data_IF_421340135791
#
_entry.id   IF_421340135791
#
_cell.length_a   1.000
_cell.length_b   1.000
_cell.length_c   1.000
_cell.angle_alpha   90.00
_cell.angle_beta   90.00
_cell.angle_gamma   90.00
#
_symmetry.space_group_name_H-M   'P 1'
#
loop_
_entity.id
_entity.type
_entity.pdbx_description
1 polymer ?
#
# COMPACT_ATOMS: atom_id res chain seq x y z
N UNK A 1 -4.62 12.22 24.96
CA UNK A 1 -3.46 12.62 24.49
C UNK A 1 -4.22 12.57 22.73
N UNK A 2 -3.58 14.31 22.04
CA UNK A 2 -3.93 14.81 20.67
C UNK A 2 -3.05 13.58 20.36
N UNK A 3 -3.40 12.80 19.62
CA UNK A 3 -2.62 12.21 18.21
C UNK A 3 -2.91 13.26 17.12
N UNK A 4 -1.73 12.74 16.70
CA UNK A 4 -1.68 13.61 15.57
C UNK A 4 -1.07 12.71 14.43
N UNK A 5 -2.01 13.05 13.41
CA UNK A 5 -1.97 12.30 11.78
C UNK A 5 -0.88 13.42 11.31
N UNK A 6 0.05 12.51 10.70
CA UNK A 6 1.76 12.67 10.01
C UNK A 6 1.26 12.96 8.56
N UNK A 7 1.66 13.89 8.02
CA UNK A 7 1.34 13.88 6.72
C UNK A 7 2.57 13.10 5.76
N UNK A 8 2.22 11.87 5.07
CA UNK A 8 3.28 11.20 4.15
C UNK A 8 3.91 11.82 3.18
N UNK A 9 5.11 11.95 2.96
CA UNK A 9 5.85 11.90 2.23
C UNK A 9 6.30 11.32 1.06
N UNK A 10 6.79 11.17 -0.27
CA UNK A 10 7.00 10.82 -1.17
C UNK A 10 8.34 10.13 -1.18
N UNK A 11 8.96 9.11 -0.94
CA UNK A 11 9.84 8.95 -0.73
C UNK A 11 10.63 7.82 -2.21
N UNK A 12 10.89 8.41 -2.72
CA UNK A 12 12.15 7.78 -3.84
C UNK A 12 12.79 5.78 -3.97
N UNK A 13 13.16 6.20 -2.31
CA UNK A 13 13.68 5.06 -2.41
C UNK A 13 12.31 4.14 -1.86
N UNK A 14 11.81 4.53 -1.13
CA UNK A 14 10.57 3.27 -0.72
C UNK A 14 9.90 2.73 -2.16
N UNK A 15 9.93 3.82 -3.16
CA UNK A 15 9.65 3.63 -4.53
C UNK A 15 10.40 2.70 -5.19
N UNK A 16 11.66 2.49 -4.99
CA UNK A 16 12.55 2.32 -5.61
C UNK A 16 12.39 0.49 -4.69
N UNK A 17 12.63 0.23 -3.82
CA UNK A 17 12.07 -0.99 -3.24
C UNK A 17 10.87 -1.48 -3.64
N UNK A 18 9.78 -0.33 -3.47
CA UNK A 18 8.33 -1.57 -4.10
C UNK A 18 8.79 -2.08 -5.23
N UNK A 19 9.32 -1.34 -6.54
CA UNK A 19 9.93 -1.58 -7.86
C UNK A 19 10.51 -3.21 -7.57
N UNK A 20 11.58 -3.05 -6.70
CA UNK A 20 12.49 -4.25 -6.82
C UNK A 20 11.64 -5.50 -6.51
N UNK A 21 10.50 -5.54 -5.22
CA UNK A 21 9.87 -6.79 -4.68
C UNK A 21 8.84 -6.95 -5.92
N UNK A 22 8.27 -5.56 -6.48
CA UNK A 22 6.89 -6.37 -7.11
C UNK A 22 7.34 -6.70 -8.40
N UNK A 23 8.54 -6.33 -9.28
CA UNK A 23 9.22 -6.97 -10.30
C UNK A 23 9.56 -8.34 -10.00
N UNK A 24 9.19 -8.91 -9.08
CA UNK A 24 9.77 -10.34 -8.45
C UNK A 24 8.64 -11.27 -9.15
N UNK A 25 7.54 -10.67 -9.28
CA UNK A 25 6.07 -11.02 -9.55
C UNK A 25 5.72 -12.41 -8.58
N UNK A 26 6.23 -12.60 -7.25
CA UNK A 26 5.96 -13.19 -6.44
C UNK A 26 5.11 -12.62 -5.55
N UNK A 27 4.19 -12.83 -4.53
CA UNK A 27 3.17 -12.77 -3.33
C UNK A 27 3.77 -11.97 -2.65
N UNK A 28 3.34 -10.79 -2.20
CA UNK A 28 4.56 -9.82 -1.13
C UNK A 28 3.55 -10.36 -0.03
N UNK A 29 3.96 -10.56 1.44
CA UNK A 29 3.70 -10.97 2.49
C UNK A 29 3.14 -9.53 3.24
N UNK A 30 2.02 -9.94 3.53
CA UNK A 30 1.16 -9.27 4.53
C UNK A 30 1.72 -8.45 5.51
N UNK A 31 2.44 -9.43 6.30
CA UNK A 31 3.49 -9.01 7.22
C UNK A 31 4.52 -7.90 6.93
N UNK A 32 4.76 -7.30 5.80
CA UNK A 32 6.05 -6.54 5.79
C UNK A 32 7.39 -7.38 4.96
N UNK A 33 8.08 -6.47 4.89
CA UNK A 33 9.79 -7.00 4.67
C UNK A 33 10.42 -6.67 5.28
N UNK A 34 11.31 -7.43 5.73
CA UNK A 34 12.21 -6.62 6.44
C UNK A 34 13.37 -6.01 5.76
N UNK A 35 14.23 -5.03 5.34
CA UNK A 35 15.28 -4.48 4.67
C UNK A 35 16.17 -3.91 4.98
N UNK A 36 17.43 -4.69 5.02
CA UNK A 36 18.35 -3.81 6.01
C UNK A 36 18.41 -3.52 7.76
N UNK A 37 17.35 -4.35 8.00
CA UNK A 37 17.13 -4.40 9.24
C UNK A 37 15.85 -3.45 9.65
N UNK A 38 15.46 -2.80 8.67
CA UNK A 38 13.98 -1.58 8.84
C UNK A 38 12.80 -2.45 8.45
N UNK A 39 12.03 -2.99 9.05
CA UNK A 39 11.05 -3.34 8.76
C UNK A 39 9.84 -2.04 7.65
N UNK A 40 9.42 -2.50 6.55
CA UNK A 40 8.68 -2.13 5.41
C UNK A 40 7.03 -2.77 5.86
N UNK A 41 6.44 -1.81 5.39
CA UNK A 41 5.41 -2.62 4.93
C UNK A 41 4.96 -2.34 3.80
N UNK A 42 3.75 -3.75 3.08
CA UNK A 42 3.82 -2.97 1.94
C UNK A 42 1.80 -3.38 1.35
N UNK A 43 1.74 -3.17 0.69
CA UNK A 43 0.28 -3.03 0.00
C UNK A 43 0.00 -3.02 -1.07
N UNK A 44 -0.51 -4.03 -1.91
CA UNK A 44 -0.57 -4.49 -2.85
C UNK A 44 -1.71 -4.95 -3.54
N UNK A 45 -1.69 -4.30 -5.24
CA UNK A 45 -3.00 -5.16 -5.74
C UNK A 45 -3.00 -4.82 -7.42
N UNK A 46 -4.30 -5.23 -7.98
CA UNK A 46 -3.89 -5.16 -9.36
C UNK A 46 -5.27 -4.10 -9.75
N UNK A 47 -4.06 -2.82 -10.57
CA UNK A 47 -4.47 -1.80 -11.39
C UNK A 47 -5.73 -2.28 -12.35
N UNK A 48 -5.26 -2.91 -12.94
CA UNK A 48 -6.06 -3.64 -14.29
C UNK A 48 -5.86 -5.19 -14.46
N UNK A 49 -6.25 -5.78 -15.23
CA UNK A 49 -6.02 -7.45 -16.08
C UNK A 49 -6.36 -6.62 -17.73
N UNK A 50 -6.82 -5.41 -17.98
CA UNK A 50 -6.49 -5.08 -19.11
C UNK A 50 -4.88 -4.25 -19.82
N UNK A 51 -4.99 -4.17 -21.28
CA UNK A 51 -3.83 -4.02 -21.84
C UNK A 51 -4.60 -2.18 -21.78
N UNK A 52 -3.73 -1.39 -22.18
CA UNK A 52 -4.07 0.02 -22.57
C UNK A 52 -5.17 0.49 -21.93
N UNK A 53 -4.44 0.93 -20.02
CA UNK A 53 -5.48 1.54 -19.14
C UNK A 53 -4.88 3.26 -18.95
N UNK A 54 -5.99 3.79 -18.28
CA UNK A 54 -5.97 5.00 -17.85
C UNK A 54 -5.27 4.84 -16.33
N UNK A 55 -4.14 4.87 -16.28
CA UNK A 55 -3.25 4.65 -15.11
C UNK A 55 -3.66 5.16 -13.87
N UNK A 56 -3.63 6.89 -14.14
CA UNK A 56 -4.16 7.43 -12.71
C UNK A 56 -5.68 7.49 -12.34
N UNK A 57 -6.26 6.72 -13.27
CA UNK A 57 -8.07 7.00 -13.16
C UNK A 57 -7.76 5.41 -11.61
N UNK A 58 -7.32 3.88 -12.95
CA UNK A 58 -7.75 2.87 -12.36
C UNK A 58 -6.25 2.83 -11.15
N UNK A 59 -5.57 3.66 -10.63
CA UNK A 59 -4.94 3.95 -9.12
C UNK A 59 -5.56 4.77 -8.51
N UNK A 60 -6.08 5.27 -8.62
CA UNK A 60 -7.15 5.94 -7.95
C UNK A 60 -8.21 4.99 -7.12
N UNK A 61 -8.90 4.26 -8.17
CA UNK A 61 -9.97 3.29 -8.13
C UNK A 61 -9.57 2.60 -6.72
N UNK A 62 -8.34 1.93 -7.37
CA UNK A 62 -7.57 1.05 -6.28
C UNK A 62 -7.16 1.41 -4.87
N UNK A 63 -6.81 2.70 -4.80
CA UNK A 63 -6.55 3.90 -3.12
C UNK A 63 -8.29 3.46 -2.84
N UNK A 64 -9.17 4.10 -3.67
CA UNK A 64 -10.56 4.23 -2.49
C UNK A 64 -11.14 3.40 -2.34
N UNK A 65 -10.98 2.14 -2.96
CA UNK A 65 -11.42 0.74 -2.52
C UNK A 65 -9.88 0.20 -1.52
N UNK A 66 -9.28 0.42 -1.12
CA UNK A 66 -8.51 0.19 -0.09
C UNK A 66 -9.05 1.55 1.38
N UNK A 67 -9.00 2.73 0.99
CA UNK A 67 -9.80 3.46 2.26
C UNK A 67 -11.11 2.90 2.28
N UNK A 68 -12.09 2.57 1.41
CA UNK A 68 -13.03 2.14 1.58
C UNK A 68 -13.23 1.00 2.36
N UNK A 69 -12.32 0.04 2.88
CA UNK A 69 -12.09 -0.99 4.10
C UNK A 69 -13.11 -0.13 5.40
N UNK A 70 -12.70 0.86 6.12
CA UNK A 70 -13.34 2.04 6.63
C UNK A 70 -14.75 1.97 6.64
N UNK A 71 -15.41 1.54 5.74
CA UNK A 71 -17.10 1.82 5.24
C UNK A 71 -17.53 0.35 5.84
N UNK A 72 -16.85 -0.21 5.36
CA UNK A 72 -17.41 -2.03 5.29
C UNK A 72 -17.29 -2.60 6.84
N UNK A 73 -15.98 -2.18 7.69
CA UNK A 73 -15.94 -2.71 8.58
C UNK A 73 -16.77 -1.46 10.21
N UNK A 74 -17.02 -2.09 10.75
CA UNK A 74 -16.97 -1.11 12.02
C UNK A 74 -16.11 -1.26 12.75
N UNK A 75 -15.23 0.08 13.13
CA UNK A 75 -14.04 -0.05 13.40
C UNK A 75 -15.08 0.85 14.76
N UNK A 76 -13.84 0.25 15.62
CA UNK A 76 -14.06 0.39 17.56
C UNK A 76 -13.30 1.35 17.63
N UNK A 77 -13.34 2.58 18.38
CA UNK A 77 -13.04 3.97 19.16
C UNK A 77 -11.81 3.48 19.55
N UNK A 78 -11.64 2.52 20.08
CA UNK A 78 -9.80 2.11 20.58
C UNK A 78 -8.88 1.36 19.38
N UNK A 79 -9.47 1.80 18.01
CA UNK A 79 -8.63 1.49 16.60
C UNK A 79 -7.79 0.33 16.57
N UNK A 80 -8.19 -0.92 17.02
CA UNK A 80 -7.36 -2.58 17.37
C UNK A 80 -6.96 -2.64 15.48
N UNK A 81 -6.02 -2.76 15.12
CA UNK A 81 -5.53 -3.42 13.83
C UNK A 81 -6.36 -4.75 13.96
N UNK A 82 -7.14 -4.56 12.68
CA UNK A 82 -7.65 -6.07 12.20
C UNK A 82 -6.83 -6.40 10.51
N UNK A 83 -7.06 -7.55 10.45
CA UNK A 83 -6.46 -8.30 9.22
C UNK A 83 -7.81 -7.51 7.74
N UNK A 84 -9.16 -7.84 7.97
CA UNK A 84 -10.04 -7.33 7.43
C UNK A 84 -9.77 -5.29 7.00
N UNK A 85 -9.45 -5.13 7.36
CA UNK A 85 -8.80 -3.51 6.80
C UNK A 85 -7.62 -3.15 7.10
N UNK A 86 -6.77 -3.99 6.09
CA UNK A 86 -5.25 -3.71 6.55
C UNK A 86 -5.01 -2.59 5.77
N UNK A 87 -5.36 -2.31 4.37
CA UNK A 87 -5.13 -1.57 3.48
C UNK A 87 -5.10 -0.10 3.97
N UNK A 88 -6.54 -0.14 4.30
CA UNK A 88 -6.51 1.01 5.21
C UNK A 88 -5.64 1.63 6.30
N UNK A 89 -5.80 0.30 7.32
CA UNK A 89 -4.80 0.58 8.53
C UNK A 89 -3.18 1.57 7.80
N UNK A 90 -2.86 0.87 6.99
CA UNK A 90 -1.59 1.47 6.31
C UNK A 90 -1.59 2.83 5.90
N UNK A 91 -3.00 3.49 5.12
CA UNK A 91 -3.02 4.80 4.54
C UNK A 91 -2.84 5.78 5.89
N UNK A 92 -3.93 5.18 7.23
CA UNK A 92 -3.82 6.21 8.45
C UNK A 92 -3.14 6.22 9.26
N UNK A 93 -2.51 5.21 9.15
CA UNK A 93 -1.46 5.24 10.30
C UNK A 93 -0.26 6.36 10.70
N UNK A 94 -0.60 6.46 11.92
CA UNK A 94 -0.39 8.38 11.82
C UNK A 94 1.35 8.49 12.88
N UNK A 95 1.79 7.13 12.43
CA UNK A 95 3.61 7.55 12.63
C UNK A 95 4.32 7.19 11.58
N UNK A 96 3.31 6.47 10.32
CA UNK A 96 4.26 6.37 8.61
C UNK A 96 4.22 7.86 8.62
N UNK A 97 5.54 8.22 7.81
CA UNK A 97 6.13 9.51 7.82
C UNK A 97 6.56 9.32 5.84
N UNK A 98 6.19 8.33 5.49
CA UNK A 98 6.78 8.40 4.04
C UNK A 98 6.71 7.03 3.49
N UNK A 99 5.69 7.47 2.05
CA UNK A 99 5.20 6.56 1.19
C UNK A 99 5.43 6.38 -0.25
N UNK A 100 5.89 5.24 -1.23
CA UNK A 100 6.27 4.99 -2.29
C UNK A 100 5.75 4.11 -2.73
N UNK A 101 5.30 4.80 -4.24
CA UNK A 101 4.11 3.58 -4.77
C UNK A 101 4.77 3.32 -6.02
N UNK A 102 4.45 2.26 -7.02
CA UNK A 102 4.96 2.16 -8.34
C UNK A 102 4.01 0.85 -8.60
N UNK A 103 4.27 0.67 -10.15
CA UNK A 103 3.03 -0.26 -10.52
C UNK A 103 4.14 -1.24 -11.67
N UNK A 104 3.78 -2.02 -11.59
CA UNK A 104 4.91 -2.84 -13.03
C UNK A 104 3.78 -3.72 -14.05
N UNK A 105 3.83 -3.68 -15.45
CA UNK A 105 2.73 -4.86 -17.00
C UNK A 105 4.18 -5.89 -17.09
N UNK A 106 4.95 -5.93 -16.08
CA UNK A 106 6.05 -6.92 -16.28
C UNK A 106 5.49 -8.59 -15.78
N UNK A 107 4.44 -8.77 -15.37
CA UNK A 107 3.77 -10.23 -14.46
C UNK A 107 2.31 -10.40 -15.34
N UNK A 108 2.54 -11.91 -14.81
CA UNK A 108 1.18 -11.88 -16.15
C UNK A 108 -0.03 -11.94 -16.23
N UNK A 109 -0.45 -11.33 -14.96
CA UNK A 109 -1.71 -11.34 -14.32
C UNK A 109 -2.17 -9.71 -14.12
N UNK A 110 -1.55 -9.04 -15.45
CA UNK A 110 -1.70 -7.68 -15.34
C UNK A 110 -1.24 -6.48 -14.71
N UNK A 111 -1.53 -5.07 -14.78
CA UNK A 111 -0.71 -4.55 -14.25
C UNK A 111 -0.77 -4.47 -12.49
N UNK A 112 0.22 -5.01 -11.72
CA UNK A 112 0.31 -5.28 -10.35
C UNK A 112 1.04 -3.59 -10.13
N UNK A 113 0.05 -3.62 -8.64
CA UNK A 113 0.79 -1.91 -8.05
C UNK A 113 0.99 -2.15 -6.53
N UNK A 114 2.19 -1.81 -6.16
CA UNK A 114 2.24 -1.70 -4.68
C UNK A 114 2.61 -0.03 -4.02
N UNK A 115 2.13 -0.03 -2.73
CA UNK A 115 2.92 1.01 -1.84
C UNK A 115 3.53 0.02 -0.80
N UNK A 116 5.10 1.21 -0.54
CA UNK A 116 5.43 0.64 0.43
C UNK A 116 5.51 1.73 1.71
N UNK A 117 4.99 2.06 2.88
CA UNK A 117 4.58 2.66 3.73
C UNK A 117 6.42 2.54 4.95
N UNK A 118 6.75 3.75 5.18
CA UNK A 118 8.01 3.99 6.35
C UNK A 118 7.41 3.56 7.64
N UNK A 119 7.85 2.77 8.42
CA UNK A 119 7.57 1.95 9.57
C UNK A 119 7.61 2.79 10.61
#
# INVERSE_FOLDING_TARGET
MVTFMTLMVWDCNLEAVGHEELSKCEKLPDSGIVIGKIGREFRDGIISTKKNIDLEKETKKLLNAWYDEVKKNNISSDLPYKPAYHNFSAIVRDDSKGIGCTYTTACADGTKFVCVYDS
#
